data_IF_394163393518
#
_entry.id   IF_394163393518
#
_cell.length_a   1.000
_cell.length_b   1.000
_cell.length_c   1.000
_cell.angle_alpha   90.00
_cell.angle_beta   90.00
_cell.angle_gamma   90.00
#
_symmetry.space_group_name_H-M   'P 1'
#
loop_
_entity.id
_entity.type
_entity.pdbx_description
1 polymer ?
#
# COMPACT_ATOMS: atom_id res chain seq x y z
N UNK A 1 -23.28 -4.23 -9.15
CA UNK A 1 -23.63 -5.28 -7.89
C UNK A 1 -23.03 -6.36 -8.79
N UNK A 2 -21.40 -6.48 -8.33
CA UNK A 2 -20.64 -7.69 -8.58
C UNK A 2 -20.72 -8.76 -8.29
N UNK A 3 -20.96 -9.68 -9.50
CA UNK A 3 -20.90 -11.06 -8.76
C UNK A 3 -20.36 -11.74 -7.74
N UNK A 4 -21.02 -11.98 -6.68
CA UNK A 4 -20.12 -12.65 -4.78
C UNK A 4 -19.05 -13.12 -5.80
N UNK A 5 -17.91 -12.82 -5.68
CA UNK A 5 -16.53 -13.72 -5.92
C UNK A 5 -15.30 -13.28 -6.86
N UNK A 6 -15.72 -12.24 -7.48
CA UNK A 6 -14.77 -11.41 -8.38
C UNK A 6 -13.75 -10.56 -7.48
N UNK A 7 -12.44 -10.46 -7.92
CA UNK A 7 -11.41 -10.33 -7.26
C UNK A 7 -11.57 -8.93 -7.39
N UNK A 8 -11.34 -8.01 -6.18
CA UNK A 8 -10.87 -6.67 -6.18
C UNK A 8 -9.33 -5.85 -7.03
N UNK A 9 -8.55 -6.97 -7.26
CA UNK A 9 -7.64 -6.67 -7.94
C UNK A 9 -7.27 -8.36 -8.69
N UNK A 10 -6.50 -7.72 -9.94
CA UNK A 10 -6.45 -9.02 -10.47
C UNK A 10 -5.10 -8.63 -11.89
N UNK A 11 -4.10 -9.76 -11.70
CA UNK A 11 -2.60 -9.07 -12.39
C UNK A 11 -2.87 -10.58 -12.76
N UNK A 12 -2.34 -10.48 -14.59
CA UNK A 12 -1.88 -12.28 -15.15
C UNK A 12 -0.65 -12.06 -15.69
N UNK A 13 0.26 -12.31 -15.75
CA UNK A 13 1.21 -12.25 -16.14
C UNK A 13 2.04 -10.68 -16.21
N UNK A 14 1.79 -9.78 -15.61
CA UNK A 14 2.59 -8.74 -15.49
C UNK A 14 3.76 -8.50 -15.56
N UNK A 15 4.11 -7.52 -16.82
CA UNK A 15 5.79 -7.09 -17.06
C UNK A 15 5.82 -5.87 -16.86
N UNK A 16 6.76 -5.01 -16.66
CA UNK A 16 7.37 -3.46 -16.66
C UNK A 16 8.82 -3.90 -17.20
N UNK A 17 9.11 -3.37 -18.24
CA UNK A 17 10.63 -3.13 -18.57
C UNK A 17 10.66 -0.86 -18.87
N UNK A 18 11.89 -0.91 -18.60
CA UNK A 18 12.37 0.28 -18.76
C UNK A 18 13.26 0.56 -19.44
N UNK A 19 13.22 1.14 -20.33
CA UNK A 19 14.82 1.08 -21.36
C UNK A 19 15.67 2.24 -20.90
N UNK A 20 16.91 2.07 -20.45
CA UNK A 20 17.20 3.66 -20.32
C UNK A 20 18.78 3.60 -21.16
N UNK A 21 19.68 4.54 -21.02
CA UNK A 21 20.73 4.67 -21.51
C UNK A 21 22.07 3.34 -21.35
N UNK A 22 21.68 2.82 -20.01
CA UNK A 22 22.41 1.57 -19.67
C UNK A 22 22.12 0.18 -20.05
N UNK A 23 20.58 0.15 -21.12
CA UNK A 23 19.69 -0.89 -21.50
C UNK A 23 18.78 -1.36 -20.52
N UNK A 24 18.07 -2.35 -21.08
CA UNK A 24 16.98 -2.61 -20.56
C UNK A 24 17.04 -3.21 -19.04
N UNK A 25 15.60 -2.67 -18.29
CA UNK A 25 15.52 -3.03 -16.99
C UNK A 25 14.21 -3.99 -16.54
N UNK A 26 14.42 -4.88 -16.19
CA UNK A 26 13.01 -5.32 -16.23
C UNK A 26 12.50 -5.79 -14.76
N UNK A 27 11.88 -4.22 -14.18
CA UNK A 27 11.61 -4.03 -13.02
C UNK A 27 10.19 -4.86 -12.58
N UNK A 28 8.87 -5.71 -13.51
CA UNK A 28 8.65 -6.54 -13.21
C UNK A 28 8.41 -7.61 -13.84
N UNK A 29 8.65 -9.07 -13.52
CA UNK A 29 8.88 -10.40 -14.58
C UNK A 29 7.65 -11.22 -14.43
N UNK A 30 6.69 -10.81 -14.87
CA UNK A 30 5.40 -12.09 -14.96
C UNK A 30 4.98 -11.58 -13.35
N UNK A 31 4.68 -10.98 -13.12
CA UNK A 31 3.46 -11.21 -11.83
C UNK A 31 2.35 -11.31 -11.62
N UNK A 32 1.62 -12.79 -11.06
CA UNK A 32 0.57 -13.07 -11.08
C UNK A 32 -0.19 -12.81 -9.76
N UNK A 33 -1.35 -11.90 -9.39
CA UNK A 33 -1.67 -11.84 -8.44
C UNK A 33 -3.38 -11.52 -8.15
N UNK A 34 -3.94 -11.99 -7.44
CA UNK A 34 -5.19 -11.96 -6.95
C UNK A 34 -5.49 -11.25 -5.49
N UNK A 35 -6.52 -9.88 -5.55
CA UNK A 35 -6.61 -9.33 -4.49
C UNK A 35 -8.52 -10.02 -4.06
N UNK A 36 -8.60 -10.18 -2.84
CA UNK A 36 -10.14 -10.49 -2.55
C UNK A 36 -11.03 -8.85 -2.09
N UNK A 37 -11.83 -8.87 -2.40
CA UNK A 37 -12.85 -7.87 -2.03
C UNK A 37 -13.35 -7.88 -0.72
N UNK A 38 -12.29 -6.56 -0.26
CA UNK A 38 -12.68 -6.57 1.28
C UNK A 38 -11.80 -7.40 2.44
N UNK A 39 -10.47 -7.30 1.65
CA UNK A 39 -8.95 -7.57 2.45
C UNK A 39 -8.43 -6.53 2.56
N UNK A 40 -7.63 -6.62 3.51
CA UNK A 40 -6.42 -5.78 3.57
C UNK A 40 -5.11 -6.51 2.81
N UNK A 41 -4.16 -6.64 1.87
CA UNK A 41 -3.87 -7.07 0.94
C UNK A 41 -2.26 -6.30 1.58
N UNK A 42 -1.14 -7.05 1.94
CA UNK A 42 -0.11 -6.32 1.69
C UNK A 42 1.03 -7.38 0.30
N UNK A 43 1.49 -6.07 0.12
CA UNK A 43 2.09 -6.33 -0.87
C UNK A 43 3.89 -6.20 -0.48
N UNK A 44 4.81 -7.10 0.07
CA UNK A 44 5.75 -7.16 0.70
C UNK A 44 6.81 -7.46 -0.10
N UNK A 45 8.05 -6.58 -0.24
CA UNK A 45 9.66 -6.81 -0.27
C UNK A 45 11.01 -5.66 -0.28
N UNK A 46 11.77 -5.88 -0.69
CA UNK A 46 13.02 -4.94 -0.42
C UNK A 46 12.95 -3.72 -1.46
N UNK A 47 13.37 -2.84 -1.04
CA UNK A 47 13.38 -1.51 -2.24
C UNK A 47 14.09 -2.09 -3.45
N UNK A 48 13.79 -1.66 -4.49
CA UNK A 48 13.94 -2.02 -5.85
C UNK A 48 13.31 -3.29 -6.43
N UNK A 49 12.64 -4.20 -5.69
CA UNK A 49 12.06 -5.17 -5.59
C UNK A 49 11.13 -5.20 -7.16
N UNK A 50 10.19 -4.12 -7.04
CA UNK A 50 8.89 -4.07 -8.02
C UNK A 50 8.26 -3.26 -7.67
N UNK A 51 8.02 -3.28 -6.34
CA UNK A 51 6.22 -2.94 -5.16
C UNK A 51 5.87 -1.62 -6.33
N UNK A 52 6.54 -0.52 -5.74
CA UNK A 52 6.03 0.53 -6.59
C UNK A 52 5.43 0.82 -7.98
N UNK A 53 6.81 -0.22 -8.30
CA UNK A 53 6.20 -0.22 -10.07
C UNK A 53 4.64 -1.16 -10.15
N UNK A 54 4.60 -2.11 -9.48
CA UNK A 54 3.96 -2.86 -9.70
C UNK A 54 2.34 -2.02 -9.36
N UNK A 55 1.99 -1.67 -8.00
CA UNK A 55 0.97 -0.49 -7.43
C UNK A 55 0.86 0.81 -8.40
N UNK A 56 2.03 1.65 -9.88
CA UNK A 56 1.87 2.39 -10.23
C UNK A 56 1.57 2.02 -11.58
N UNK A 57 1.31 0.42 -12.32
CA UNK A 57 0.67 0.23 -12.69
C UNK A 57 -0.82 -0.44 -12.91
N UNK A 58 -0.93 -0.88 -11.62
CA UNK A 58 -2.31 -1.40 -11.19
C UNK A 58 -2.86 0.12 -11.05
N UNK A 59 -2.67 1.09 -10.64
CA UNK A 59 -3.19 2.55 -10.61
C UNK A 59 -3.18 3.47 -11.44
N UNK A 60 -2.87 2.56 -12.94
CA UNK A 60 -2.78 3.53 -14.14
C UNK A 60 -2.01 4.73 -14.61
N UNK A 61 -0.88 4.74 -13.61
CA UNK A 61 0.15 5.62 -13.60
C UNK A 61 1.33 5.33 -14.13
N UNK A 62 1.66 4.12 -15.11
CA UNK A 62 2.05 3.64 -15.33
C UNK A 62 1.93 2.32 -16.24
N UNK A 63 2.19 2.44 -18.09
CA UNK A 63 1.82 1.53 -18.98
C UNK A 63 2.24 0.17 -18.69
N UNK A 64 1.37 -0.77 -18.84
CA UNK A 64 1.81 -1.96 -18.70
C UNK A 64 2.61 -2.68 -20.16
N UNK A 65 3.83 -2.94 -20.27
CA UNK A 65 4.85 -3.62 -21.31
C UNK A 65 3.91 -4.67 -22.18
N UNK A 66 3.57 -6.09 -20.72
CA UNK A 66 2.87 -6.66 -21.30
C UNK A 66 2.57 -7.75 -20.11
N UNK A 67 1.26 -8.48 -20.22
CA UNK A 67 0.23 -8.94 -19.23
C UNK A 67 -1.01 -8.25 -19.32
N UNK A 68 -1.76 -8.60 -18.29
CA UNK A 68 -3.44 -7.86 -18.18
C UNK A 68 -3.07 -7.83 -16.58
N UNK A 69 -3.84 -6.68 -16.34
CA UNK A 69 -4.12 -6.05 -14.93
C UNK A 69 -5.80 -5.73 -14.83
N UNK A 70 -6.27 -6.04 -13.73
CA UNK A 70 -7.92 -5.11 -13.90
C UNK A 70 -8.22 -4.93 -12.57
N UNK A 71 -9.13 -4.02 -11.85
CA UNK A 71 -9.24 -3.35 -10.59
C UNK A 71 -10.71 -3.19 -11.07
N UNK A 72 -11.19 -3.87 -9.63
CA UNK A 72 -12.55 -4.10 -9.47
C UNK A 72 -13.52 -4.44 -10.87
N UNK A 73 -13.04 -5.46 -11.60
CA UNK A 73 -13.30 -5.66 -13.28
C UNK A 73 -12.88 -4.96 -14.23
N UNK A 74 -12.00 -4.00 -13.84
CA UNK A 74 -11.89 -2.95 -14.81
C UNK A 74 -10.42 -3.03 -15.63
N UNK A 75 -10.36 -3.17 -17.20
CA UNK A 75 -8.95 -3.24 -17.33
C UNK A 75 -8.14 -2.32 -17.27
N UNK A 76 -7.40 -2.19 -16.47
CA UNK A 76 -6.53 -0.70 -16.33
C UNK A 76 -6.13 -0.05 -17.57
N UNK A 77 -5.66 -0.55 -18.66
CA UNK A 77 -5.15 -0.61 -19.68
C UNK A 77 -6.28 0.10 -20.58
N UNK A 78 -7.19 -0.54 -20.91
CA UNK A 78 -8.00 -0.42 -21.78
C UNK A 78 -9.15 0.97 -21.16
N UNK A 79 -9.60 0.73 -19.86
CA UNK A 79 -9.67 1.95 -19.42
C UNK A 79 -10.04 2.57 -18.13
N UNK A 80 -8.59 3.14 -18.08
CA UNK A 80 -8.09 3.85 -17.47
C UNK A 80 -9.14 4.79 -16.41
N UNK A 81 -9.75 5.66 -17.09
CA UNK A 81 -10.44 6.64 -16.23
C UNK A 81 -11.28 5.89 -15.85
N UNK A 82 -12.12 5.12 -16.16
CA UNK A 82 -13.24 3.98 -15.20
C UNK A 82 -12.33 3.61 -14.06
N UNK A 83 -11.29 2.77 -14.34
CA UNK A 83 -9.96 2.20 -12.70
C UNK A 83 -9.63 3.54 -11.98
N UNK A 84 -10.02 4.74 -12.70
CA UNK A 84 -9.01 6.22 -11.49
C UNK A 84 -10.81 5.92 -10.65
N UNK A 85 -11.99 6.36 -11.06
CA UNK A 85 -13.04 6.63 -10.45
C UNK A 85 -13.53 5.64 -9.37
N UNK A 86 -12.77 4.36 -9.59
CA UNK A 86 -13.07 3.40 -8.31
C UNK A 86 -11.74 3.60 -7.51
N UNK A 87 -10.99 3.80 -7.71
CA UNK A 87 -9.50 3.41 -6.82
C UNK A 87 -9.27 4.57 -6.13
N UNK A 88 -8.81 4.68 -4.66
CA UNK A 88 -8.22 5.48 -4.01
C UNK A 88 -6.69 5.49 -4.27
N UNK A 89 -5.53 6.55 -4.24
CA UNK A 89 -4.64 6.30 -4.45
C UNK A 89 -3.21 7.21 -3.69
N UNK A 90 -2.63 6.26 -2.38
CA UNK A 90 -1.54 7.39 -1.53
C UNK A 90 -0.66 6.69 -1.73
N UNK A 91 0.36 7.52 -2.35
CA UNK A 91 1.99 7.39 -2.67
C UNK A 91 2.70 7.74 -1.67
N UNK A 92 4.15 7.44 -1.79
CA UNK A 92 5.60 7.90 -1.06
C UNK A 92 5.39 9.12 -0.75
N UNK A 93 5.17 9.78 -1.67
CA UNK A 93 5.34 11.42 -2.02
C UNK A 93 3.57 12.21 -1.29
N UNK A 94 2.97 12.61 -0.72
CA UNK A 94 1.82 13.09 -0.45
C UNK A 94 1.94 14.20 -1.44
N UNK A 95 0.84 14.66 -2.53
CA UNK A 95 0.81 15.35 -3.38
C UNK A 95 -0.24 16.41 -2.92
N UNK A 96 -0.04 17.07 -1.39
CA UNK A 96 -0.96 18.10 -0.90
C UNK A 96 -0.44 19.55 -1.16
N UNK A 97 -0.90 20.37 -1.45
CA UNK A 97 -0.99 21.85 -1.62
C UNK A 97 -0.28 22.08 -0.10
N UNK A 98 0.51 22.63 0.24
CA UNK A 98 1.05 23.16 1.94
C UNK A 98 0.17 24.66 2.00
N UNK A 99 0.14 25.11 1.14
CA UNK A 99 -0.98 26.74 1.36
C UNK A 99 -2.05 26.55 1.63
N UNK A 100 -3.25 25.30 0.99
CA UNK A 100 -4.01 24.98 1.71
C UNK A 100 -4.49 24.52 3.25
N UNK A 101 -5.42 24.78 3.85
CA UNK A 101 -5.69 23.83 5.23
C UNK A 101 -6.68 22.93 4.99
N UNK A 102 -6.57 21.73 5.19
CA UNK A 102 -7.05 20.07 5.18
C UNK A 102 -8.54 20.11 4.74
N UNK A 103 -9.33 21.07 5.33
CA UNK A 103 -10.90 21.35 5.15
C UNK A 103 -10.48 21.68 3.68
N UNK A 104 -10.08 22.54 3.25
CA UNK A 104 -10.21 23.32 1.71
C UNK A 104 -9.48 22.49 0.76
N UNK A 105 -8.72 21.21 1.02
CA UNK A 105 -8.25 20.88 0.06
C UNK A 105 -9.13 19.32 -0.05
N UNK A 106 -9.10 19.42 0.99
CA UNK A 106 -10.60 16.95 0.81
C UNK A 106 -11.54 18.16 0.02
N UNK A 107 -12.33 19.47 0.65
CA UNK A 107 -13.71 19.93 -0.32
C UNK A 107 -12.73 20.41 -1.61
N UNK A 108 -11.99 20.68 -2.03
CA UNK A 108 -11.89 20.75 -3.33
C UNK A 108 -11.75 19.22 -4.32
N UNK A 109 -10.98 18.40 -3.47
CA UNK A 109 -10.99 17.19 -4.17
C UNK A 109 -12.08 16.69 -4.33
N UNK A 110 -13.18 16.61 -3.77
CA UNK A 110 -14.81 16.22 -3.87
C UNK A 110 -15.46 16.67 -4.61
N UNK A 111 -14.86 18.24 -4.91
CA UNK A 111 -15.48 19.20 -6.11
C UNK A 111 -15.42 18.39 -7.30
N UNK A 112 -13.52 18.04 -7.68
CA UNK A 112 -13.09 17.60 -8.91
C UNK A 112 -13.57 16.66 -9.20
N UNK A 113 -14.30 15.36 -7.91
CA UNK A 113 -14.53 14.20 -8.60
C UNK A 113 -16.23 14.31 -8.85
N UNK A 114 -16.71 15.86 -9.01
CA UNK A 114 -17.60 15.98 -9.25
C UNK A 114 -19.14 16.14 -8.25
N UNK A 115 -18.62 16.59 -6.42
CA UNK A 115 -19.64 16.66 -5.74
C UNK A 115 -19.98 18.27 -5.94
N UNK A 116 -21.43 18.58 -5.50
CA UNK A 116 -21.89 19.70 -5.24
C UNK A 116 -21.07 20.62 -3.94
N UNK A 117 -20.95 21.64 -3.94
CA UNK A 117 -20.35 22.13 -2.70
C UNK A 117 -20.54 21.83 -1.14
N UNK A 118 -22.10 21.62 -1.09
CA UNK A 118 -22.57 21.25 0.11
C UNK A 118 -21.74 19.79 0.27
N UNK A 119 -21.98 18.92 -0.14
CA UNK A 119 -21.59 17.25 -0.49
C UNK A 119 -20.02 17.47 -0.07
N UNK A 120 -19.51 18.12 -0.83
CA UNK A 120 -17.88 17.94 -0.89
C UNK A 120 -17.58 18.79 0.49
N UNK A 121 -18.24 19.84 1.20
CA UNK A 121 -18.02 20.17 2.39
C UNK A 121 -18.17 18.98 3.34
N UNK A 122 -19.21 18.34 3.58
CA UNK A 122 -19.61 17.45 4.66
C UNK A 122 -18.88 16.20 4.22
N UNK A 123 -18.30 15.84 3.34
CA UNK A 123 -18.02 14.63 2.75
C UNK A 123 -16.46 14.95 3.44
N UNK A 124 -15.46 16.26 3.52
CA UNK A 124 -14.77 16.82 4.18
C UNK A 124 -14.85 16.96 5.56
N UNK A 125 -15.64 16.95 6.46
CA UNK A 125 -16.25 16.83 7.81
C UNK A 125 -15.84 15.33 7.88
N UNK A 126 -16.52 14.25 7.57
CA UNK A 126 -16.47 13.02 7.51
C UNK A 126 -15.03 12.85 7.39
N UNK A 127 -14.23 12.95 6.69
CA UNK A 127 -13.06 12.48 6.62
C UNK A 127 -12.31 13.23 7.30
N UNK A 128 -12.27 14.22 7.76
CA UNK A 128 -11.47 15.24 8.73
C UNK A 128 -11.41 13.71 10.00
N UNK A 129 -12.86 13.79 10.47
CA UNK A 129 -13.30 12.85 12.04
C UNK A 129 -12.67 11.59 11.29
N UNK A 130 -12.68 10.84 10.53
CA UNK A 130 -12.62 9.51 10.44
C UNK A 130 -10.61 9.42 10.61
N UNK A 131 -10.12 10.26 10.11
CA UNK A 131 -8.38 10.64 10.66
C UNK A 131 -8.25 11.24 11.71
N UNK A 132 -9.11 12.13 12.29
CA UNK A 132 -8.32 12.25 13.67
C UNK A 132 -8.06 13.90 13.56
N UNK A 133 -8.76 14.63 12.80
CA UNK A 133 -7.60 15.95 12.08
C UNK A 133 -8.58 17.05 12.22
N UNK A 134 -10.18 16.72 12.94
CA UNK A 134 -10.71 18.01 13.34
C UNK A 134 -10.16 19.15 13.79
N UNK A 135 -9.53 19.29 14.57
CA UNK A 135 -9.09 20.16 15.25
C UNK A 135 -7.53 20.97 14.82
N UNK A 136 -7.17 20.39 13.36
CA UNK A 136 -6.45 20.74 12.51
C UNK A 136 -6.87 21.20 11.45
N UNK A 137 -8.20 21.06 11.29
CA UNK A 137 -8.64 21.13 9.90
C UNK A 137 -8.84 22.62 9.09
N UNK A 138 -9.00 23.93 10.13
CA UNK A 138 -7.82 25.03 9.48
C UNK A 138 -6.91 25.65 9.62
N UNK A 139 -6.05 24.97 9.88
CA UNK A 139 -4.76 25.11 9.96
C UNK A 139 -4.15 24.72 8.33
N UNK A 140 -3.42 25.40 8.24
CA UNK A 140 -2.91 25.15 6.62
C UNK A 140 -1.58 23.99 6.84
N UNK A 141 -1.36 23.17 5.59
CA UNK A 141 -1.15 21.92 5.28
C UNK A 141 0.49 21.83 5.84
N UNK A 142 0.88 23.32 5.15
CA UNK A 142 2.81 23.30 5.69
C UNK A 142 2.96 22.97 7.23
N UNK A 143 2.01 23.30 8.61
CA UNK A 143 2.02 23.29 9.32
C UNK A 143 1.74 22.19 10.08
N UNK A 144 1.73 21.19 9.41
CA UNK A 144 0.98 19.95 9.71
C UNK A 144 2.36 18.97 9.97
N UNK A 145 2.62 17.85 11.37
CA UNK A 145 3.40 17.10 11.41
C UNK A 145 3.49 16.11 9.85
N UNK A 146 4.57 15.28 10.07
CA UNK A 146 4.82 14.50 8.79
C UNK A 146 3.55 13.63 9.16
N UNK A 147 2.85 12.86 10.49
CA UNK A 147 1.89 12.11 10.70
C UNK A 147 0.61 12.26 10.00
N UNK A 148 0.42 13.87 10.69
CA UNK A 148 -0.77 14.84 10.21
C UNK A 148 -0.87 14.85 8.24
N UNK A 149 0.29 14.95 7.55
CA UNK A 149 0.46 14.89 6.37
C UNK A 149 0.30 13.77 5.97
N UNK A 150 0.69 12.68 6.17
CA UNK A 150 0.11 11.28 6.31
C UNK A 150 -1.37 10.73 6.20
N UNK A 151 -2.06 11.14 6.78
CA UNK A 151 -3.14 11.30 7.74
C UNK A 151 -4.12 11.70 6.56
N UNK A 152 -3.96 13.30 6.17
CA UNK A 152 -4.77 13.99 5.61
C UNK A 152 -4.87 13.30 3.66
N UNK A 153 -3.18 12.67 3.38
CA UNK A 153 -3.51 12.05 1.91
C UNK A 153 -4.30 10.92 1.76
N UNK A 154 -4.25 9.93 3.05
CA UNK A 154 -5.20 9.25 3.36
C UNK A 154 -6.80 9.52 2.93
N UNK A 155 -7.08 10.88 3.72
CA UNK A 155 -8.55 11.01 3.57
C UNK A 155 -8.50 11.42 2.13
N UNK A 156 -7.72 12.56 1.52
CA UNK A 156 -7.79 12.74 0.38
C UNK A 156 -7.78 11.45 -0.81
N UNK A 157 -7.15 10.45 -0.25
CA UNK A 157 -7.26 9.23 -1.11
C UNK A 157 -8.74 8.36 -0.97
N UNK A 158 -9.34 9.10 -0.51
CA UNK A 158 -10.64 8.27 0.17
C UNK A 158 -11.56 8.97 -0.17
N UNK A 159 -11.64 10.73 -0.73
CA UNK A 159 -12.92 11.46 -0.73
C UNK A 159 -13.78 11.24 -1.79
N UNK A 160 -13.59 10.53 -3.14
CA UNK A 160 -14.53 9.57 -3.98
C UNK A 160 -15.50 8.57 -3.63
N UNK A 161 -15.08 7.74 -2.55
CA UNK A 161 -15.69 6.21 -2.12
C UNK A 161 -15.35 5.36 -3.06
N UNK A 162 -13.93 5.16 -2.42
CA UNK A 162 -12.95 4.12 -4.04
C UNK A 162 -13.20 2.75 -3.05
N UNK A 163 -13.48 1.91 -4.06
CA UNK A 163 -13.55 0.41 -3.86
C UNK A 163 -12.71 -0.19 -3.41
N UNK A 164 -11.23 0.30 -3.73
CA UNK A 164 -10.14 -0.22 -3.83
C UNK A 164 -9.12 1.21 -3.36
N UNK A 165 -8.17 0.85 -2.37
CA UNK A 165 -7.34 2.11 -1.89
C UNK A 165 -5.70 1.35 -1.85
N UNK A 166 -4.86 1.90 -3.04
CA UNK A 166 -3.52 1.75 -3.20
C UNK A 166 -2.91 2.73 -1.76
N UNK A 167 -1.94 1.81 -1.13
CA UNK A 167 -1.22 2.81 -0.35
C UNK A 167 0.65 2.26 -1.08
N UNK A 168 1.47 3.35 -1.24
CA UNK A 168 2.87 3.07 -1.34
C UNK A 168 3.50 3.35 0.03
N UNK A 169 3.61 2.59 0.55
CA UNK A 169 4.70 2.24 2.24
C UNK A 169 4.11 3.05 3.20
N UNK A 170 2.69 3.27 3.30
CA UNK A 170 1.92 4.06 4.21
C UNK A 170 2.48 4.45 5.51
N UNK A 171 3.56 3.82 6.28
CA UNK A 171 3.98 3.96 7.56
C UNK A 171 5.60 4.82 7.15
N UNK A 172 6.01 4.31 6.23
CA UNK A 172 7.88 4.77 5.95
C UNK A 172 7.61 6.19 6.71
N UNK A 173 9.14 6.66 7.63
CA UNK A 173 9.59 7.37 8.04
C UNK A 173 8.50 8.09 9.22
N UNK A 174 7.78 7.15 9.71
CA UNK A 174 6.68 7.43 10.96
C UNK A 174 7.43 7.10 12.32
N UNK A 175 6.84 7.91 13.16
CA UNK A 175 7.42 7.26 15.03
C UNK A 175 6.42 6.33 14.69
N UNK A 176 6.64 5.51 16.15
CA UNK A 176 5.74 3.89 16.01
C UNK A 176 4.74 4.28 16.94
N UNK A 177 4.39 5.55 17.35
CA UNK A 177 2.52 5.81 17.59
C UNK A 177 2.35 6.14 16.47
N UNK A 178 2.53 7.16 15.90
CA UNK A 178 1.99 7.36 14.33
C UNK A 178 2.04 6.54 13.33
N UNK A 179 2.48 5.43 13.24
CA UNK A 179 2.08 3.91 12.41
C UNK A 179 1.04 3.17 13.29
N UNK A 180 0.98 3.05 14.67
CA UNK A 180 -0.24 2.60 15.14
C UNK A 180 -1.68 2.84 14.79
N UNK A 181 -1.34 4.69 14.90
CA UNK A 181 -2.75 5.18 15.03
C UNK A 181 -3.14 5.18 12.80
N UNK A 182 -1.95 5.10 12.33
CA UNK A 182 -2.51 4.41 10.89
C UNK A 182 -2.52 3.24 10.68
N UNK A 183 -2.57 2.42 10.92
CA UNK A 183 -2.97 1.26 10.95
C UNK A 183 -4.09 1.11 11.57
N UNK A 184 -4.83 1.94 12.73
CA UNK A 184 -6.21 1.73 13.12
C UNK A 184 -7.07 2.28 12.37
N UNK A 185 -6.55 3.31 11.72
CA UNK A 185 -7.55 4.02 10.53
C UNK A 185 -7.67 2.81 9.40
N UNK A 186 -6.63 2.42 8.75
CA UNK A 186 -6.99 1.31 7.89
C UNK A 186 -7.75 0.23 8.04
N UNK A 187 -7.42 -0.49 9.16
CA UNK A 187 -8.37 -1.33 9.60
C UNK A 187 -10.07 -0.96 9.80
N UNK A 188 -10.13 0.59 9.93
CA UNK A 188 -11.24 1.33 10.41
C UNK A 188 -11.84 1.44 8.73
N UNK A 189 -11.40 1.61 7.69
CA UNK A 189 -11.58 2.32 6.20
C UNK A 189 -11.89 0.35 6.04
N UNK A 190 -11.26 -0.35 6.11
CA UNK A 190 -11.54 -1.65 5.61
C UNK A 190 -12.87 -1.98 6.51
N UNK A 191 -12.94 -2.35 7.42
CA UNK A 191 -14.12 -2.50 8.11
C UNK A 191 -15.50 -1.47 7.48
N UNK A 192 -15.47 -0.81 6.95
CA UNK A 192 -16.58 0.22 5.91
C UNK A 192 -16.49 -0.69 4.57
N UNK A 193 -15.96 -1.48 4.39
CA UNK A 193 -16.12 -2.75 2.57
C UNK A 193 -15.17 -1.68 1.68
N UNK A 194 -14.11 -1.38 2.20
CA UNK A 194 -12.97 -0.73 1.38
C UNK A 194 -12.18 -1.51 1.10
N UNK A 195 -11.60 -2.16 0.12
CA UNK A 195 -10.42 -2.99 -0.09
C UNK A 195 -8.80 -2.13 0.28
N UNK A 196 -8.28 -2.79 0.90
CA UNK A 196 -6.98 -2.24 0.76
C UNK A 196 -5.62 -2.55 0.41
N UNK A 197 -5.25 -2.77 -0.52
CA UNK A 197 -3.59 -2.64 -1.22
C UNK A 197 -2.45 -1.86 -0.74
N UNK A 198 -1.73 -2.72 -0.01
CA UNK A 198 -1.07 -1.79 0.30
C UNK A 198 1.07 -1.93 0.15
N UNK A 199 1.78 -1.91 -0.52
CA UNK A 199 3.14 -1.87 -0.06
C UNK A 199 3.80 -2.25 1.01
N UNK A 200 4.79 -2.52 1.54
CA UNK A 200 5.53 -2.71 2.56
C UNK A 200 6.77 -2.87 2.32
N UNK A 201 7.74 -2.64 3.09
CA UNK A 201 9.36 -3.00 3.44
C UNK A 201 9.22 -3.59 4.88
N UNK A 202 8.04 -3.23 5.58
CA UNK A 202 8.09 -3.79 7.04
C UNK A 202 7.48 -4.91 7.43
N UNK A 203 7.94 -5.88 7.91
CA UNK A 203 7.38 -7.45 8.11
C UNK A 203 6.21 -7.60 9.26
N UNK A 204 6.61 -6.47 10.35
CA UNK A 204 5.61 -5.90 11.00
C UNK A 204 4.45 -5.40 11.09
N UNK A 205 4.71 -4.49 9.92
CA UNK A 205 3.40 -3.65 9.40
C UNK A 205 2.46 -5.11 8.56
N UNK A 206 3.33 -5.80 7.89
CA UNK A 206 2.75 -7.00 6.93
C UNK A 206 2.00 -8.25 7.87
N UNK A 207 2.70 -8.59 8.87
CA UNK A 207 1.59 -9.62 10.32
C UNK A 207 1.07 -9.46 10.87
N UNK A 208 1.00 -7.62 11.35
CA UNK A 208 -0.11 -7.04 12.11
C UNK A 208 -1.11 -6.58 11.33
N UNK A 209 -1.46 -6.50 10.28
CA UNK A 209 -2.35 -5.18 9.36
C UNK A 209 -2.59 -6.14 8.55
N UNK A 210 -2.29 -7.07 7.45
CA UNK A 210 -2.83 -7.70 6.65
C UNK A 210 -3.70 -8.94 6.55
N UNK A 211 -4.47 -9.29 5.91
CA UNK A 211 -5.36 -10.86 5.99
C UNK A 211 -4.28 -11.81 5.17
N UNK A 212 -3.40 -11.20 4.09
CA UNK A 212 -2.91 -12.18 3.02
C UNK A 212 -1.72 -11.02 2.78
N UNK A 213 -0.78 -11.78 2.15
CA UNK A 213 0.46 -10.89 1.79
C UNK A 213 1.68 -11.29 0.79
N UNK A 214 1.89 -11.06 -0.30
CA UNK A 214 2.76 -11.87 -1.33
C UNK A 214 4.24 -11.03 -1.52
N UNK A 215 5.02 -11.86 -1.37
CA UNK A 215 6.47 -11.49 -1.24
C UNK A 215 7.02 -11.35 -2.76
N UNK A 216 7.64 -10.21 -2.86
CA UNK A 216 8.01 -10.11 -4.13
C UNK A 216 9.30 -9.84 -4.17
N UNK A 217 10.67 -10.35 -4.77
CA UNK A 217 11.49 -10.24 -4.62
C UNK A 217 12.02 -10.20 -6.35
N UNK A 218 12.78 -9.12 -6.83
CA UNK A 218 13.58 -9.00 -7.81
C UNK A 218 12.13 -9.03 -9.13
N UNK A 219 11.44 -8.45 -9.37
CA UNK A 219 10.32 -8.09 -9.88
C UNK A 219 9.48 -9.52 -10.18
N UNK A 220 9.37 -10.60 -9.31
CA UNK A 220 8.74 -11.96 -9.22
C UNK A 220 7.78 -12.07 -7.54
N UNK A 221 7.02 -12.78 -7.72
CA UNK A 221 6.36 -13.01 -6.43
C UNK A 221 7.10 -14.34 -6.02
N UNK A 222 7.28 -14.29 -4.95
CA UNK A 222 8.29 -15.52 -4.43
C UNK A 222 7.47 -16.15 -3.03
N UNK A 223 6.61 -15.81 -2.69
CA UNK A 223 5.14 -16.47 -1.68
C UNK A 223 4.38 -15.80 -1.79
N UNK A 224 2.79 -16.54 -1.43
CA UNK A 224 1.49 -15.82 -1.18
C UNK A 224 0.98 -16.85 0.24
N UNK A 225 0.33 -15.55 0.55
CA UNK A 225 -0.33 -16.46 1.80
C UNK A 225 -1.01 -15.78 2.83
N UNK A 226 -1.73 -16.10 4.09
CA UNK A 226 -1.87 -15.12 4.65
C UNK A 226 -0.44 -15.38 5.82
N UNK A 227 -0.33 -14.66 6.45
CA UNK A 227 1.05 -14.40 7.29
C UNK A 227 1.09 -16.15 7.95
N UNK A 228 -0.28 -16.34 8.59
CA UNK A 228 0.05 -17.60 9.51
C UNK A 228 0.34 -19.10 8.89
N UNK A 229 -0.31 -19.35 7.66
CA UNK A 229 -0.03 -20.22 6.61
C UNK A 229 1.54 -19.91 6.38
N UNK A 230 2.27 -19.13 6.04
CA UNK A 230 3.61 -18.85 5.29
C UNK A 230 4.18 -19.14 6.77
N UNK A 231 4.26 -18.81 7.77
CA UNK A 231 5.10 -19.29 9.01
C UNK A 231 4.49 -20.87 9.57
N UNK A 232 3.47 -20.85 9.31
CA UNK A 232 3.38 -23.08 9.15
C UNK A 232 4.11 -23.78 8.37
N UNK A 233 3.49 -22.83 7.17
CA UNK A 233 4.80 -24.04 5.90
C UNK A 233 6.02 -24.20 6.11
N UNK A 234 6.74 -22.75 7.13
CA UNK A 234 7.92 -22.63 6.45
C UNK A 234 8.31 -23.92 8.17
N UNK A 235 7.37 -24.11 9.27
CA UNK A 235 7.61 -24.53 10.33
C UNK A 235 7.53 -25.81 9.90
N UNK A 236 6.79 -26.55 9.07
CA UNK A 236 6.68 -27.92 8.41
C UNK A 236 7.79 -28.15 8.14
N UNK A 237 8.75 -27.04 7.33
CA UNK A 237 9.42 -27.76 6.37
C UNK A 237 11.02 -27.70 7.00
N UNK A 238 11.32 -26.74 8.03
CA UNK A 238 12.37 -26.52 8.64
C UNK A 238 12.63 -27.58 10.30
N UNK A 239 11.33 -27.94 10.36
CA UNK A 239 11.08 -28.24 11.84
C UNK A 239 12.12 -27.57 12.72
N UNK A 240 11.70 -27.71 14.16
CA UNK A 240 12.63 -26.99 15.34
C UNK A 240 11.63 -26.85 16.31
N UNK A 241 11.92 -26.08 17.40
CA UNK A 241 10.69 -26.18 18.79
C UNK A 241 10.54 -24.88 18.24
N UNK A 242 11.23 -23.40 18.03
CA UNK A 242 10.70 -22.65 17.93
C UNK A 242 9.68 -21.90 16.89
N UNK A 243 8.51 -21.46 16.86
CA UNK A 243 7.59 -21.21 15.93
C UNK A 243 8.34 -19.95 14.92
N UNK A 244 8.03 -19.95 13.65
CA UNK A 244 8.90 -19.10 12.72
C UNK A 244 8.22 -17.64 12.61
N UNK A 245 8.72 -16.62 12.98
CA UNK A 245 8.28 -15.32 12.50
C UNK A 245 8.64 -15.07 10.87
N UNK A 246 8.05 -13.47 10.77
CA UNK A 246 7.56 -13.40 9.12
C UNK A 246 8.74 -13.35 8.88
N UNK A 247 9.78 -12.61 9.25
CA UNK A 247 11.26 -12.39 9.06
C UNK A 247 11.98 -13.77 8.76
N UNK A 248 11.95 -14.83 9.22
CA UNK A 248 12.35 -15.95 8.82
C UNK A 248 11.43 -16.71 7.34
N UNK A 249 10.11 -16.58 7.08
CA UNK A 249 9.90 -16.86 5.75
C UNK A 249 10.52 -15.52 4.98
N UNK A 250 10.67 -14.09 5.17
CA UNK A 250 10.72 -13.27 4.88
C UNK A 250 12.49 -14.00 3.69
N UNK A 251 12.98 -14.19 4.82
CA UNK A 251 14.62 -14.56 4.53
C UNK A 251 14.75 -16.09 3.48
N UNK A 252 13.41 -16.89 3.98
CA UNK A 252 13.75 -18.18 3.12
C UNK A 252 13.60 -17.91 1.69
N UNK A 253 12.37 -16.80 1.70
CA UNK A 253 11.91 -16.80 0.22
C UNK A 253 12.57 -16.22 -0.74
N UNK A 254 13.38 -15.39 -0.02
CA UNK A 254 14.44 -14.49 -0.69
C UNK A 254 15.72 -15.07 -0.91
N UNK A 255 15.92 -16.04 -0.04
CA UNK A 255 17.33 -16.95 0.07
C UNK A 255 18.68 -15.95 0.81
N UNK A 256 18.26 -14.62 1.45
CA UNK A 256 18.81 -14.02 2.40
C UNK A 256 19.35 -14.56 3.86
N UNK A 257 20.23 -14.67 4.16
CA UNK A 257 20.51 -14.67 5.59
C UNK A 257 20.92 -13.90 6.60
N UNK A 258 20.27 -14.01 7.95
CA UNK A 258 20.17 -12.90 8.36
C UNK A 258 21.76 -12.39 9.06
N UNK A 259 22.57 -11.38 8.52
CA UNK A 259 23.47 -10.48 8.75
C UNK A 259 23.70 -10.70 10.29
N UNK A 260 24.21 -11.14 11.28
CA UNK A 260 24.25 -11.42 12.44
C UNK A 260 25.47 -9.96 12.39
N UNK A 261 25.01 -8.74 13.43
CA UNK A 261 25.87 -7.52 13.52
C UNK A 261 26.47 -8.22 14.45
N UNK A 262 27.23 -8.56 14.95
CA UNK A 262 28.64 -9.00 15.27
C UNK A 262 29.14 -7.60 15.95
N UNK A 263 28.46 -7.16 17.26
CA UNK A 263 28.85 -5.97 17.74
C UNK A 263 30.70 -6.24 18.24
N UNK A 264 31.28 -5.51 17.52
CA UNK A 264 32.45 -5.06 18.08
C UNK A 264 32.65 -4.32 19.07
N UNK A 265 32.34 -4.99 20.07
CA UNK A 265 33.00 -4.01 21.61
C UNK A 265 34.32 -3.79 21.53
N UNK A 266 34.79 -2.72 21.27
CA UNK A 266 36.34 -2.23 21.17
C UNK A 266 36.19 -1.80 22.85
N UNK A 267 37.18 -3.03 23.27
CA UNK A 267 37.87 -2.50 24.67
C UNK A 267 38.61 -1.89 24.32
N UNK A 268 38.69 -0.69 24.66
CA UNK A 268 39.61 0.80 25.22
C UNK A 268 40.48 0.02 26.21
N UNK A 269 41.56 -0.55 25.86
CA UNK A 269 42.91 -0.39 27.23
C UNK A 269 43.31 0.90 27.12
N UNK A 270 43.76 0.96 28.61
CA UNK A 270 44.25 1.50 29.61
C UNK A 270 45.54 2.27 28.87
#
# INVERSE_FOLDING_TARGET
MYESGAPAVLAEGLVKHFTGREGKVEAVRGVDLEVRTGEIFGFLGPNGAGKSTTVRMLTTLLSITSGRAEVVGIDVARDPDEARRRIGVALQEAGLDPRQTGRELLALHGQLFGFSAGRAAERAEELLSLVELEDAADRVVKGYSGGMQRRLDLAAALVHEPEVLFLDEPTTGLDPASRLTIWDELRRINGHGTTVFLTTQYLEEADQLCDRIAIIDSGRIVRQGTPGQLKAELWERRGGDDEPTLDDVFLDATGRTRTREAGEVQEVGV
#
